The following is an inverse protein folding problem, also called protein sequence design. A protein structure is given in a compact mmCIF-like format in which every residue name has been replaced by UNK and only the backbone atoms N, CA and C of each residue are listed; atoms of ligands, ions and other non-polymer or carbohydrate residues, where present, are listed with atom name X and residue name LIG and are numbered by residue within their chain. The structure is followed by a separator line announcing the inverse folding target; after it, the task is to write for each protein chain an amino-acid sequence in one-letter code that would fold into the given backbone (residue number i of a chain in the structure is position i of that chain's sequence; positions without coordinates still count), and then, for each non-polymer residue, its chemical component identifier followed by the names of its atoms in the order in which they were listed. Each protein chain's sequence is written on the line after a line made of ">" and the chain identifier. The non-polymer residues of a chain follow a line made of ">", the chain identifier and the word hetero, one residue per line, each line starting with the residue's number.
data_IF_697929024288
#
_entry.id   IF_697929024288
#
_cell.length_a   1.000
_cell.length_b   1.000
_cell.length_c   1.000
_cell.angle_alpha   90.00
_cell.angle_beta   90.00
_cell.angle_gamma   90.00
#
_symmetry.space_group_name_H-M   'P 1'
#
loop_
_entity.id
_entity.type
_entity.pdbx_description
1 polymer ?
#
# COMPACT_ATOMS: atom_id res chain seq x y z
N UNK A 1 70.61 1.81 -14.06
CA UNK A 1 68.87 0.52 -14.95
C UNK A 1 69.06 0.39 -16.26
N UNK A 2 69.51 0.78 -17.00
CA UNK A 2 70.28 0.88 -18.68
C UNK A 2 70.74 -1.02 -18.73
N UNK A 3 71.78 -1.40 -17.75
CA UNK A 3 72.25 -2.36 -17.87
C UNK A 3 71.90 -3.60 -16.79
N UNK A 4 70.71 -3.37 -16.23
CA UNK A 4 69.85 -4.26 -15.75
C UNK A 4 68.54 -4.69 -16.78
N UNK A 5 68.52 -3.65 -17.12
CA UNK A 5 67.33 -4.33 -18.60
C UNK A 5 67.87 -4.57 -19.44
N UNK A 6 69.06 -5.13 -19.99
CA UNK A 6 69.93 -5.30 -20.88
C UNK A 6 70.00 -6.61 -20.18
N UNK A 7 70.57 -7.37 -18.69
CA UNK A 7 70.71 -8.38 -18.64
C UNK A 7 69.27 -9.25 -18.55
N UNK A 8 68.19 -8.34 -17.52
CA UNK A 8 66.90 -9.44 -17.93
C UNK A 8 66.49 -9.48 -19.31
N UNK A 9 66.37 -9.10 -20.37
CA UNK A 9 66.47 -8.99 -21.45
C UNK A 9 67.47 -10.39 -22.56
N UNK A 10 68.04 -10.53 -22.26
CA UNK A 10 69.19 -11.59 -22.39
C UNK A 10 68.38 -13.22 -21.60
N UNK A 11 68.13 -12.64 -20.83
CA UNK A 11 67.76 -13.70 -19.66
C UNK A 11 66.67 -14.92 -20.02
N UNK A 12 65.80 -13.32 -20.43
CA UNK A 12 64.26 -14.19 -21.37
C UNK A 12 64.63 -14.48 -22.81
N UNK A 13 65.56 -14.09 -23.61
CA UNK A 13 65.88 -14.13 -24.45
C UNK A 13 66.14 -16.00 -24.95
N UNK A 14 67.24 -16.44 -23.56
CA UNK A 14 67.73 -17.80 -23.45
C UNK A 14 66.50 -18.79 -22.75
N UNK A 15 65.30 -18.15 -22.19
CA UNK A 15 64.37 -18.74 -21.03
C UNK A 15 63.12 -18.51 -22.06
N UNK A 16 62.95 -18.06 -23.23
CA UNK A 16 61.52 -17.90 -24.05
C UNK A 16 60.66 -19.14 -23.78
N UNK A 17 60.82 -20.00 -23.71
CA UNK A 17 59.38 -21.34 -23.59
C UNK A 17 58.95 -21.21 -22.15
N UNK A 18 59.87 -20.69 -20.79
CA UNK A 18 59.48 -20.45 -19.83
C UNK A 18 58.43 -19.61 -19.85
N UNK A 19 59.30 -18.37 -20.25
CA UNK A 19 58.44 -17.13 -19.95
C UNK A 19 56.99 -17.50 -20.71
N UNK A 20 56.97 -17.91 -22.39
CA UNK A 20 55.63 -17.91 -22.90
C UNK A 20 54.96 -18.77 -21.43
N UNK A 21 55.56 -20.14 -21.19
CA UNK A 21 54.33 -20.73 -20.40
C UNK A 21 53.42 -20.02 -19.28
N UNK A 22 54.74 -19.26 -18.56
CA UNK A 22 54.45 -18.58 -17.85
C UNK A 22 53.20 -17.49 -17.70
N UNK A 23 53.61 -16.43 -18.80
CA UNK A 23 52.71 -15.67 -19.52
C UNK A 23 51.38 -16.47 -19.53
N UNK A 24 50.99 -17.71 -20.07
CA UNK A 24 50.11 -17.65 -20.83
C UNK A 24 49.10 -18.57 -19.56
N UNK A 25 49.79 -19.52 -18.44
CA UNK A 25 49.22 -19.35 -16.88
C UNK A 25 48.75 -18.42 -16.18
N UNK A 26 49.47 -17.26 -16.28
CA UNK A 26 48.42 -15.80 -15.99
C UNK A 26 47.92 -15.51 -16.49
N UNK A 27 47.57 -15.26 -17.64
CA UNK A 27 46.57 -15.44 -18.80
C UNK A 27 45.21 -15.72 -18.26
N UNK A 28 45.39 -16.93 -17.90
CA UNK A 28 44.28 -18.41 -17.49
C UNK A 28 43.94 -17.57 -16.38
N UNK A 29 44.83 -17.19 -15.38
CA UNK A 29 44.51 -17.52 -14.11
C UNK A 29 43.87 -16.26 -13.73
N UNK A 30 44.17 -15.33 -14.73
CA UNK A 30 43.08 -13.63 -15.10
C UNK A 30 42.11 -13.66 -15.79
N UNK A 31 42.00 -14.61 -16.63
CA UNK A 31 40.90 -14.68 -17.26
C UNK A 31 39.27 -15.48 -16.10
N UNK A 32 40.09 -16.25 -15.40
CA UNK A 32 39.17 -17.57 -14.41
C UNK A 32 38.81 -16.52 -13.31
N UNK A 33 39.35 -15.28 -12.84
CA UNK A 33 39.38 -14.64 -11.49
C UNK A 33 38.64 -13.21 -11.90
N UNK A 34 38.33 -12.76 -13.73
CA UNK A 34 37.85 -11.76 -13.76
C UNK A 34 36.24 -12.40 -14.19
N UNK A 35 35.69 -13.65 -14.57
CA UNK A 35 34.85 -14.60 -14.84
C UNK A 35 34.30 -14.73 -13.26
N UNK A 36 34.88 -14.95 -12.40
CA UNK A 36 34.40 -14.55 -10.87
C UNK A 36 33.27 -13.69 -10.32
N UNK A 37 34.37 -12.71 -10.74
CA UNK A 37 34.11 -11.38 -10.48
C UNK A 37 32.83 -10.85 -10.87
N UNK A 38 32.74 -11.36 -12.11
CA UNK A 38 31.42 -11.08 -13.02
C UNK A 38 30.47 -11.77 -12.44
N UNK A 39 30.56 -12.79 -12.10
CA UNK A 39 29.19 -13.57 -11.44
C UNK A 39 28.92 -13.03 -10.04
N UNK A 40 30.05 -12.94 -9.38
CA UNK A 40 29.52 -12.67 -8.16
C UNK A 40 29.18 -10.89 -7.92
N UNK A 41 29.13 -9.91 -9.29
CA UNK A 41 28.56 -8.80 -9.59
C UNK A 41 27.47 -8.98 -9.86
N UNK A 42 26.97 -10.00 -11.07
CA UNK A 42 25.71 -10.03 -11.13
C UNK A 42 24.77 -10.45 -10.34
N UNK A 43 25.19 -11.53 -9.42
CA UNK A 43 24.59 -12.29 -7.90
C UNK A 43 24.47 -10.77 -7.09
N UNK A 44 25.32 -9.52 -6.57
CA UNK A 44 24.91 -8.85 -6.26
C UNK A 44 23.75 -7.98 -6.65
N UNK A 45 23.92 -7.47 -7.63
CA UNK A 45 22.95 -6.78 -8.91
C UNK A 45 21.31 -7.62 -8.46
N UNK A 46 21.27 -8.54 -8.83
CA UNK A 46 20.32 -9.03 -8.41
C UNK A 46 19.28 -9.06 -7.45
N UNK A 47 20.49 -9.28 -6.02
CA UNK A 47 20.06 -9.25 -4.84
C UNK A 47 19.32 -7.66 -5.03
N UNK A 48 20.05 -6.80 -4.77
CA UNK A 48 20.16 -5.68 -4.60
C UNK A 48 18.40 -5.07 -5.20
N UNK A 49 18.72 -5.49 -6.67
CA UNK A 49 16.50 -5.34 -7.86
C UNK A 49 15.95 -5.87 -6.47
N UNK A 50 15.85 -7.53 -6.47
CA UNK A 50 15.25 -8.06 -5.59
C UNK A 50 14.95 -7.28 -3.99
N UNK A 51 15.62 -6.54 -3.45
CA UNK A 51 15.50 -5.49 -2.41
C UNK A 51 14.76 -4.27 -2.95
N UNK A 52 15.14 -3.57 -3.69
CA UNK A 52 14.52 -2.46 -4.40
C UNK A 52 12.81 -3.10 -4.50
N UNK A 53 12.63 -4.13 -5.58
CA UNK A 53 11.11 -4.50 -5.16
C UNK A 53 10.23 -4.49 -4.00
N UNK A 54 10.71 -5.64 -2.83
CA UNK A 54 10.66 -5.84 -1.56
C UNK A 54 10.38 -4.46 -0.90
N UNK A 55 10.75 -3.30 -1.59
CA UNK A 55 10.92 -1.92 -0.77
C UNK A 55 9.95 -1.21 -1.54
N UNK A 56 9.74 -1.32 -2.85
CA UNK A 56 8.49 -0.80 -3.72
C UNK A 56 7.29 -1.06 -2.71
N UNK A 57 7.09 -2.78 -2.95
CA UNK A 57 6.06 -3.73 -2.64
C UNK A 57 5.25 -2.94 -0.81
N UNK A 58 6.32 -2.98 -0.29
CA UNK A 58 5.95 -2.33 1.36
C UNK A 58 5.55 -0.80 0.97
N UNK A 59 6.25 -0.17 0.39
CA UNK A 59 5.56 1.20 0.29
C UNK A 59 4.31 1.53 -0.13
N UNK A 60 3.57 0.28 -1.41
CA UNK A 60 2.38 0.31 -2.04
C UNK A 60 1.64 -0.06 -0.98
N UNK A 61 1.69 -1.37 -0.30
CA UNK A 61 0.89 -1.66 1.09
C UNK A 61 0.75 -0.50 2.21
N UNK A 62 1.84 -0.05 2.62
CA UNK A 62 1.83 1.52 3.46
C UNK A 62 1.12 2.59 2.99
N UNK A 63 0.73 2.77 1.89
CA UNK A 63 0.07 3.58 1.59
C UNK A 63 -1.49 2.82 0.65
N UNK A 64 -1.45 1.91 0.78
CA UNK A 64 -2.81 1.21 1.01
C UNK A 64 -3.37 1.54 2.05
N UNK A 65 -2.75 0.90 3.20
CA UNK A 65 -2.71 0.67 4.86
C UNK A 65 -3.57 2.25 5.10
N UNK A 66 -2.60 3.53 4.54
CA UNK A 66 -3.29 4.92 5.13
C UNK A 66 -4.19 5.42 4.62
N UNK A 67 -4.76 4.76 3.25
CA UNK A 67 -6.10 5.00 2.83
C UNK A 67 -7.00 4.32 3.18
N UNK A 68 -6.94 2.55 3.66
CA UNK A 68 -8.03 2.02 4.45
C UNK A 68 -8.31 2.68 5.97
N UNK A 69 -7.32 3.36 6.53
CA UNK A 69 -7.30 3.75 7.31
C UNK A 69 -8.22 5.06 7.42
N UNK A 70 -8.02 5.92 6.41
CA UNK A 70 -8.82 7.11 6.01
C UNK A 70 -10.57 6.66 5.63
N UNK A 71 -10.51 5.61 5.59
CA UNK A 71 -11.81 4.86 4.94
C UNK A 71 -12.97 4.63 5.92
N UNK A 72 -11.86 4.22 6.86
CA UNK A 72 -12.38 3.71 8.21
C UNK A 72 -13.08 4.79 9.14
N UNK A 73 -12.44 5.72 9.17
CA UNK A 73 -12.59 6.55 9.91
C UNK A 73 -13.87 7.44 9.19
N UNK A 74 -13.99 7.47 8.09
CA UNK A 74 -14.74 8.34 7.13
C UNK A 74 -16.16 7.29 7.67
N UNK A 75 -15.94 5.69 7.09
CA UNK A 75 -17.54 4.88 7.66
C UNK A 75 -17.63 5.27 8.86
N UNK A 76 -17.09 5.43 9.71
CA UNK A 76 -17.19 5.78 11.37
C UNK A 76 -18.27 6.62 11.28
N UNK A 77 -17.87 8.01 10.90
CA UNK A 77 -18.16 9.46 11.11
C UNK A 77 -19.66 9.13 10.25
N UNK A 78 -19.79 8.81 9.59
CA UNK A 78 -21.03 7.94 8.67
C UNK A 78 -22.07 7.40 9.76
N UNK A 79 -21.39 6.45 10.26
CA UNK A 79 -22.75 5.47 11.33
C UNK A 79 -23.23 6.59 12.02
N UNK A 80 -22.06 6.87 12.44
CA UNK A 80 -21.94 8.22 13.73
C UNK A 80 -23.09 9.23 13.65
N UNK A 81 -23.34 9.71 12.50
CA UNK A 81 -24.25 10.37 11.82
C UNK A 81 -25.58 10.12 11.83
N UNK A 82 -25.89 9.26 11.39
CA UNK A 82 -26.80 7.95 10.95
C UNK A 82 -27.75 7.89 12.54
N UNK A 83 -26.79 7.26 12.91
CA UNK A 83 -27.10 6.91 14.51
C UNK A 83 -28.15 8.02 14.64
N UNK A 84 -26.97 9.28 14.85
CA UNK A 84 -27.64 10.57 15.35
C UNK A 84 -29.11 10.65 14.78
N UNK A 85 -29.25 10.85 13.87
CA UNK A 85 -30.42 11.37 12.98
C UNK A 85 -31.73 10.21 13.08
N UNK A 86 -31.41 8.82 13.16
CA UNK A 86 -31.80 7.62 13.69
C UNK A 86 -32.50 8.46 15.08
N UNK A 87 -31.76 8.63 16.10
CA UNK A 87 -32.62 9.04 17.53
C UNK A 87 -33.69 10.53 17.41
N UNK A 88 -33.08 11.13 16.68
CA UNK A 88 -33.73 12.32 15.97
C UNK A 88 -34.57 12.49 15.58
N UNK A 89 -34.99 11.04 14.61
CA UNK A 89 -36.22 10.82 13.80
C UNK A 89 -37.51 10.28 14.94
N UNK A 90 -36.69 9.13 15.81
CA UNK A 90 -37.44 8.64 16.85
C UNK A 90 -37.94 9.39 18.14
N UNK A 91 -37.01 10.48 18.50
CA UNK A 91 -37.49 11.66 19.36
C UNK A 91 -38.80 12.31 18.45
N UNK A 92 -38.71 12.87 17.43
CA UNK A 92 -39.72 13.38 16.63
C UNK A 92 -41.03 12.63 16.85
N UNK A 93 -40.87 11.22 16.47
CA UNK A 93 -42.15 10.19 16.31
C UNK A 93 -42.43 10.36 17.33
N UNK A 94 -42.11 9.90 18.48
CA UNK A 94 -42.89 10.24 20.16
C UNK A 94 -43.19 11.56 20.70
N UNK A 95 -42.73 12.95 20.31
CA UNK A 95 -43.61 13.77 20.14
C UNK A 95 -44.66 14.03 19.56
N UNK A 96 -44.90 13.52 17.90
CA UNK A 96 -45.89 13.85 16.97
C UNK A 96 -46.98 12.66 18.04
N UNK A 97 -46.36 11.20 18.73
CA UNK A 97 -47.29 9.98 18.83
C UNK A 97 -48.09 11.24 20.07
N UNK A 98 -47.36 12.05 20.99
CA UNK A 98 -48.06 12.48 21.91
C UNK A 98 -49.16 13.88 21.57
N UNK A 99 -48.33 14.34 20.76
CA UNK A 99 -49.75 15.62 19.66
C UNK A 99 -50.63 14.76 19.48
N UNK A 100 -50.78 13.56 18.61
CA UNK A 100 -51.83 12.78 18.30
C UNK A 100 -52.82 12.37 19.67
N UNK A 101 -51.55 11.90 20.33
CA UNK A 101 -52.99 11.23 21.82
C UNK A 101 -53.57 12.44 22.28
N UNK A 102 -52.81 13.60 22.55
CA UNK A 102 -53.50 15.08 22.87
C UNK A 102 -54.86 15.58 22.37
N UNK A 103 -54.27 15.31 21.25
CA UNK A 103 -55.88 15.55 20.02
C UNK A 103 -56.89 14.64 20.14
N UNK A 104 -56.41 13.52 20.25
CA UNK A 104 -57.80 12.79 19.87
C UNK A 104 -58.26 12.52 21.36
N UNK A 105 -57.57 12.61 22.43
CA UNK A 105 -57.91 13.25 24.05
C UNK A 105 -59.27 14.15 24.13
N UNK A 106 -58.78 15.13 23.19
CA UNK A 106 -59.13 16.35 23.26
C UNK A 106 -60.97 16.06 22.47
N UNK A 107 -60.62 15.81 21.22
CA UNK A 107 -61.70 15.27 19.87
C UNK A 107 -62.33 14.37 20.85
N UNK A 108 -62.62 13.19 21.83
CA UNK A 108 -63.13 12.54 22.43
C UNK A 108 -63.78 13.60 23.82
N UNK A 109 -63.46 14.62 24.09
CA UNK A 109 -63.99 15.58 25.14
C UNK A 109 -65.04 16.52 24.81
N UNK A 110 -65.04 16.54 23.39
CA UNK A 110 -66.14 17.38 22.27
C UNK A 110 -66.95 16.64 21.78
N UNK A 111 -67.45 15.32 22.04
CA UNK A 111 -67.60 14.34 20.90
C UNK A 111 -67.68 14.01 19.32
N UNK A 112 -66.44 14.80 19.30
CA UNK A 112 -66.46 14.43 17.99
C UNK A 112 -65.48 13.34 16.93
N UNK A 113 -65.19 12.35 18.25
CA UNK A 113 -64.08 11.53 18.15
C UNK A 113 -65.18 9.81 17.97
N UNK A 114 -65.21 8.83 17.35
CA UNK A 114 -64.25 9.32 15.76
C UNK A 114 -64.92 10.82 15.04
N UNK A 115 -63.58 10.82 14.09
CA UNK A 115 -64.04 11.98 13.41
C UNK A 115 -65.42 11.08 11.73
N UNK A 116 -66.37 11.93 11.52
CA UNK A 116 -67.48 11.45 10.67
C UNK A 116 -66.88 10.87 9.45
N UNK A 117 -65.95 11.56 8.66
CA UNK A 117 -65.18 11.25 7.55
C UNK A 117 -64.08 10.51 7.55
N UNK A 118 -63.60 9.61 7.02
CA UNK A 118 -62.22 8.83 6.80
C UNK A 118 -61.40 9.89 5.83
N UNK A 119 -60.42 9.90 6.59
CA UNK A 119 -58.94 10.40 6.64
C UNK A 119 -58.58 10.61 5.44
N UNK A 120 -58.23 10.92 4.20
CA UNK A 120 -58.08 10.90 3.24
C UNK A 120 -56.63 11.53 2.38
N UNK A 121 -55.71 10.59 2.98
CA UNK A 121 -54.37 11.46 2.56
C UNK A 121 -53.98 11.78 1.29
N UNK A 122 -54.35 11.55 0.01
CA UNK A 122 -54.21 11.98 -1.05
C UNK A 122 -54.82 13.33 -1.91
N UNK A 123 -55.55 13.65 -0.44
CA UNK A 123 -56.84 14.71 -0.92
C UNK A 123 -55.67 16.14 -0.86
N UNK A 124 -54.42 16.04 0.25
CA UNK A 124 -53.73 17.44 0.58
C UNK A 124 -52.59 17.20 0.19
N UNK A 125 -51.35 16.50 -0.91
CA UNK A 125 -50.54 16.07 -1.24
C UNK A 125 -50.50 16.83 -2.99
#
# INVERSE_FOLDING_TARGET
>A
MKKLWTKIKLWIVENKSCCYLGTTLTLIFISLLLIQDIRHSIAQVKLANESIEVIQDANVIMLINETQSAIIKNQKYINDQQKSNINEAVRMLNEQSGLIKKLIDYLKSIDEWPPSEPFDPDKWI
#
